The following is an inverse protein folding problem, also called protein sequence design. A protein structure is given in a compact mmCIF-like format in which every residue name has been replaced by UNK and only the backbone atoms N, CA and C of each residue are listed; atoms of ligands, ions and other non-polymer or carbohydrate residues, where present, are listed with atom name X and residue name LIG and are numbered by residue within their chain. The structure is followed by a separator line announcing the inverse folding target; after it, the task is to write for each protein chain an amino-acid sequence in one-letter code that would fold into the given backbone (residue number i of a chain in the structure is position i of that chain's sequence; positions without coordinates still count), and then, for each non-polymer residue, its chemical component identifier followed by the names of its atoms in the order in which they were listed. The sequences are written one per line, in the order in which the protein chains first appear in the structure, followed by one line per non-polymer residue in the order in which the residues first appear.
data_IF_906738952436
#
_entry.id   IF_906738952436
#
_cell.length_a   1.000
_cell.length_b   1.000
_cell.length_c   1.000
_cell.angle_alpha   90.00
_cell.angle_beta   90.00
_cell.angle_gamma   90.00
#
_symmetry.space_group_name_H-M   'P 1'
#
loop_
_entity.id
_entity.type
_entity.pdbx_description
1 polymer ?
#
# COMPACT_ATOMS: atom_id res chain seq x y z
N UNK A 1 -28.16 -39.56 32.18
CA UNK A 1 -26.91 -38.62 32.00
C UNK A 1 -27.75 -37.67 31.09
N UNK A 2 -28.16 -36.30 30.99
CA UNK A 2 -29.04 -35.69 30.34
C UNK A 2 -28.40 -34.46 29.52
N UNK A 3 -28.00 -34.94 28.31
CA UNK A 3 -27.15 -33.63 27.12
C UNK A 3 -28.05 -32.50 27.45
N UNK A 4 -27.44 -31.49 27.94
CA UNK A 4 -28.05 -30.45 27.72
C UNK A 4 -27.84 -29.91 26.74
N UNK A 5 -29.30 -29.63 25.40
CA UNK A 5 -28.70 -29.12 24.14
C UNK A 5 -28.28 -27.83 24.06
N UNK A 6 -26.83 -27.21 24.41
CA UNK A 6 -26.58 -25.83 24.35
C UNK A 6 -27.43 -25.34 23.23
N UNK A 7 -28.20 -24.16 23.18
CA UNK A 7 -29.38 -23.62 22.63
C UNK A 7 -28.16 -22.72 21.91
N UNK A 8 -28.24 -23.14 20.29
CA UNK A 8 -27.68 -21.93 19.38
C UNK A 8 -27.28 -20.71 19.72
N UNK A 9 -25.88 -20.35 19.57
CA UNK A 9 -25.73 -18.69 19.53
C UNK A 9 -26.04 -18.58 18.52
N UNK A 10 -26.58 -17.46 18.43
CA UNK A 10 -27.08 -16.68 16.97
C UNK A 10 -26.11 -15.55 16.71
N UNK A 11 -25.47 -15.41 16.03
CA UNK A 11 -24.46 -14.11 15.68
C UNK A 11 -25.45 -12.79 15.92
N UNK A 12 -25.23 -11.93 16.17
CA UNK A 12 -25.66 -10.73 17.03
C UNK A 12 -25.12 -9.75 16.27
N UNK A 13 -25.93 -8.75 15.04
CA UNK A 13 -25.29 -8.29 14.03
C UNK A 13 -25.32 -6.40 14.95
N UNK A 14 -25.70 -6.40 16.26
CA UNK A 14 -25.93 -5.27 16.96
C UNK A 14 -24.37 -5.49 17.81
N UNK A 15 -23.60 -6.42 18.22
CA UNK A 15 -22.49 -6.52 18.63
C UNK A 15 -21.45 -6.44 17.87
N UNK A 16 -21.84 -6.68 16.09
CA UNK A 16 -20.82 -6.37 15.05
C UNK A 16 -21.12 -4.81 14.63
N UNK A 17 -21.96 -4.29 15.06
CA UNK A 17 -21.98 -2.96 14.86
C UNK A 17 -21.20 -2.28 15.82
N UNK A 18 -21.51 -2.58 17.39
CA UNK A 18 -20.93 -1.78 18.29
C UNK A 18 -19.22 -2.01 18.09
N UNK A 19 -18.80 -3.33 17.74
CA UNK A 19 -17.28 -3.38 17.69
C UNK A 19 -16.65 -2.86 16.85
N UNK A 20 -17.23 -2.75 15.37
CA UNK A 20 -16.31 -1.84 14.48
C UNK A 20 -16.67 -0.33 14.23
N UNK A 21 -18.06 0.08 14.59
CA UNK A 21 -18.69 1.42 14.79
C UNK A 21 -17.34 2.28 15.96
N UNK A 22 -17.87 2.04 17.08
CA UNK A 22 -17.13 2.44 18.03
C UNK A 22 -15.66 1.41 18.35
N UNK A 23 -15.26 1.07 17.54
CA UNK A 23 -13.32 0.92 17.16
C UNK A 23 -13.24 -0.71 18.64
N UNK A 24 -14.27 -1.09 19.95
CA UNK A 24 -13.81 -1.68 20.56
C UNK A 24 -13.34 -3.62 19.95
N UNK A 25 -11.92 -3.65 20.40
CA UNK A 25 -11.23 -4.68 19.73
C UNK A 25 -11.61 -6.02 20.41
N UNK A 26 -12.03 -5.84 22.08
CA UNK A 26 -12.25 -7.01 22.28
C UNK A 26 -13.66 -7.78 21.81
N UNK A 27 -14.55 -6.30 21.88
CA UNK A 27 -16.23 -6.73 21.40
C UNK A 27 -15.75 -7.63 19.76
N UNK A 28 -14.86 -6.93 19.17
CA UNK A 28 -14.67 -7.24 17.59
C UNK A 28 -14.08 -8.79 17.74
N UNK A 29 -13.21 -9.02 18.70
CA UNK A 29 -12.36 -10.78 18.68
C UNK A 29 -13.41 -11.65 19.37
N UNK A 30 -14.29 -10.69 20.06
CA UNK A 30 -15.29 -12.04 21.17
C UNK A 30 -16.29 -12.67 19.47
N UNK A 31 -16.65 -11.75 18.66
CA UNK A 31 -17.09 -12.42 17.60
C UNK A 31 -16.67 -13.43 16.23
N UNK A 32 -15.02 -13.74 16.84
CA UNK A 32 -14.54 -14.80 16.18
C UNK A 32 -14.43 -15.98 17.17
N UNK A 33 -14.39 -17.17 16.11
CA UNK A 33 -13.62 -18.67 17.13
C UNK A 33 -12.16 -18.52 17.02
N UNK A 34 -11.42 -19.14 18.17
CA UNK A 34 -10.18 -18.78 17.90
C UNK A 34 -9.07 -19.43 16.91
N UNK A 35 -9.67 -20.02 16.05
CA UNK A 35 -8.68 -20.41 15.31
C UNK A 35 -9.46 -20.36 13.71
N UNK A 36 -10.40 -19.02 14.04
CA UNK A 36 -10.59 -18.22 12.67
C UNK A 36 -9.52 -17.72 11.87
N UNK A 37 -10.22 -17.63 10.41
CA UNK A 37 -9.66 -17.66 9.04
C UNK A 37 -10.29 -16.24 8.71
N UNK A 38 -9.34 -15.38 8.56
CA UNK A 38 -9.25 -13.86 7.99
C UNK A 38 -9.18 -13.79 6.64
N UNK A 39 -9.81 -13.62 5.79
CA UNK A 39 -9.03 -13.22 4.24
C UNK A 39 -9.33 -12.18 3.64
N UNK A 40 -8.65 -11.50 3.36
CA UNK A 40 -8.22 -9.81 2.61
C UNK A 40 -7.84 -10.23 1.04
N UNK A 41 -8.84 -9.62 -0.02
CA UNK A 41 -8.50 -9.65 -1.31
C UNK A 41 -8.66 -7.53 -1.75
N UNK A 42 -7.90 -7.24 -1.91
CA UNK A 42 -7.34 -5.62 -2.34
C UNK A 42 -6.58 -5.38 -3.25
N UNK A 43 -6.05 -4.64 -4.02
CA UNK A 43 -5.02 -3.90 -4.73
C UNK A 43 -3.77 -4.00 -4.51
N UNK A 44 -3.43 -4.10 -3.30
CA UNK A 44 -1.86 -4.73 -2.83
C UNK A 44 -2.06 -6.37 -2.04
N UNK A 45 -3.13 -7.02 -1.98
CA UNK A 45 -3.25 -8.39 -1.48
C UNK A 45 -4.49 -9.21 -2.92
N UNK A 46 -3.92 -9.26 -4.05
CA UNK A 46 -4.59 -9.23 -5.27
C UNK A 46 -5.04 -11.36 -4.96
N UNK A 47 -6.63 -11.65 -5.68
CA UNK A 47 -6.86 -13.26 -5.49
C UNK A 47 -5.49 -14.03 -5.58
N UNK A 48 -4.56 -14.12 -6.54
CA UNK A 48 -3.47 -14.76 -6.48
C UNK A 48 -2.65 -14.75 -5.59
N UNK A 49 -2.54 -13.92 -4.57
CA UNK A 49 -1.77 -13.61 -3.27
C UNK A 49 -2.59 -13.13 -2.27
N UNK A 50 -3.70 -13.51 -1.54
CA UNK A 50 -4.70 -12.41 -0.70
C UNK A 50 -3.84 -12.51 0.68
N UNK A 51 -4.03 -11.53 1.46
CA UNK A 51 -3.28 -11.56 2.91
C UNK A 51 -4.41 -12.50 3.67
N UNK A 52 -3.75 -13.36 4.57
CA UNK A 52 -4.54 -14.10 5.22
C UNK A 52 -3.83 -14.75 6.83
N UNK A 53 -4.50 -14.16 7.33
CA UNK A 53 -4.73 -14.12 8.67
C UNK A 53 -5.10 -15.19 9.78
N UNK A 54 -4.76 -15.93 10.55
CA UNK A 54 -5.26 -17.02 11.13
C UNK A 54 -5.30 -17.41 12.58
N UNK A 55 -6.26 -17.25 13.15
CA UNK A 55 -6.53 -17.40 14.39
C UNK A 55 -6.73 -15.95 15.23
N UNK A 56 -7.19 -15.94 16.29
CA UNK A 56 -7.41 -14.74 17.58
C UNK A 56 -6.41 -13.74 17.61
N UNK A 57 -5.35 -14.60 17.56
CA UNK A 57 -3.94 -13.41 17.66
C UNK A 57 -3.62 -12.22 16.27
N UNK A 58 -3.35 -13.26 15.21
CA UNK A 58 -3.12 -12.31 13.81
C UNK A 58 -4.08 -11.45 13.41
N UNK A 59 -5.38 -12.39 13.82
CA UNK A 59 -6.76 -11.40 13.53
C UNK A 59 -6.44 -10.48 14.44
N UNK A 60 -6.38 -10.28 15.69
CA UNK A 60 -6.18 -9.31 16.65
C UNK A 60 -5.37 -7.84 16.65
N UNK A 61 -3.53 -8.70 16.07
CA UNK A 61 -2.84 -7.63 15.87
C UNK A 61 -3.05 -6.56 14.66
N UNK A 62 -4.02 -7.14 13.12
CA UNK A 62 -4.32 -6.75 12.39
C UNK A 62 -5.87 -5.34 12.58
N UNK A 63 -6.61 -5.72 13.20
CA UNK A 63 -7.83 -5.18 14.13
C UNK A 63 -7.07 -3.98 14.84
N UNK A 64 -6.08 -3.93 15.54
CA UNK A 64 -6.08 -2.85 16.22
C UNK A 64 -5.08 -2.49 15.73
N UNK A 65 -4.32 -3.00 14.76
CA UNK A 65 -3.37 -1.57 13.78
C UNK A 65 -4.36 -0.88 13.26
N UNK A 66 -5.68 -1.34 12.36
CA UNK A 66 -6.79 -0.87 11.62
C UNK A 66 -7.42 0.39 12.51
N UNK A 67 -7.95 -0.25 13.80
CA UNK A 67 -8.62 0.56 14.87
C UNK A 67 -7.54 1.89 14.98
N UNK A 68 -5.96 2.16 15.43
CA UNK A 68 -5.20 2.95 15.78
C UNK A 68 -5.61 3.75 15.06
N UNK A 69 -5.90 3.73 13.66
CA UNK A 69 -5.73 4.50 12.03
C UNK A 69 -6.84 5.26 12.56
N UNK A 70 -7.05 6.62 11.50
CA UNK A 70 -7.44 8.52 11.63
C UNK A 70 -8.70 7.67 10.47
N UNK A 71 -9.52 7.05 11.28
CA UNK A 71 -10.36 6.32 9.73
C UNK A 71 -11.83 5.98 10.91
N UNK A 72 -12.50 5.93 10.15
CA UNK A 72 -14.13 6.04 10.95
C UNK A 72 -14.94 4.43 10.15
N UNK A 73 -15.44 3.77 10.82
CA UNK A 73 -16.29 2.88 9.87
C UNK A 73 -17.92 2.74 10.72
N UNK A 74 -18.52 2.21 9.48
CA UNK A 74 -19.98 2.36 9.32
C UNK A 74 -20.14 0.81 8.27
N UNK A 75 -20.83 0.54 9.47
CA UNK A 75 -21.23 -1.01 9.43
C UNK A 75 -23.30 -0.35 8.44
N UNK A 76 -22.78 -1.61 6.85
CA UNK A 76 -24.05 -1.48 6.34
C UNK A 76 -24.39 -2.42 5.49
N UNK A 77 -25.97 -2.33 5.20
CA UNK A 77 -26.40 -4.26 4.71
C UNK A 77 -25.96 -4.86 5.12
N UNK A 78 -26.47 -5.65 6.27
CA UNK A 78 -25.96 -6.76 7.05
C UNK A 78 -27.33 -7.19 7.02
N UNK A 79 -26.82 -9.03 6.28
CA UNK A 79 -27.64 -9.86 6.41
C UNK A 79 -27.29 -11.38 6.77
N UNK A 80 -28.04 -11.26 8.04
CA UNK A 80 -27.57 -12.83 8.54
C UNK A 80 -28.45 -13.89 8.20
N UNK A 81 -28.14 -15.35 7.87
CA UNK A 81 -28.79 -16.27 7.19
C UNK A 81 -28.43 -17.39 7.43
N UNK A 82 -28.86 -18.26 8.41
CA UNK A 82 -28.25 -19.58 8.95
C UNK A 82 -26.86 -19.55 9.42
N UNK A 83 -25.78 -20.26 8.74
CA UNK A 83 -24.28 -19.99 9.10
C UNK A 83 -24.12 -18.99 8.78
N UNK A 84 -24.33 -18.05 8.14
CA UNK A 84 -23.85 -16.82 7.25
C UNK A 84 -24.32 -15.76 7.64
N UNK A 85 -22.81 -14.89 7.61
CA UNK A 85 -22.79 -13.18 7.49
C UNK A 85 -22.55 -12.67 6.06
N UNK A 86 -23.22 -11.63 5.69
CA UNK A 86 -22.81 -10.82 4.83
C UNK A 86 -23.14 -9.56 5.49
N UNK A 87 -22.10 -8.30 4.90
CA UNK A 87 -22.07 -6.98 5.50
C UNK A 87 -21.15 -6.09 4.38
N UNK A 88 -21.55 -4.83 4.45
CA UNK A 88 -20.37 -3.84 4.07
C UNK A 88 -20.20 -2.67 5.23
N UNK A 89 -18.66 -2.98 4.82
CA UNK A 89 -18.21 -2.06 6.27
C UNK A 89 -17.82 -0.54 5.19
N UNK A 90 -17.88 0.53 5.53
CA UNK A 90 -17.83 1.77 5.10
C UNK A 90 -17.32 2.79 5.93
N UNK A 91 -15.56 2.11 5.31
CA UNK A 91 -14.33 3.31 5.81
C UNK A 91 -14.01 4.37 5.40
N UNK A 92 -14.19 5.67 6.28
CA UNK A 92 -13.20 6.75 5.58
C UNK A 92 -12.13 7.58 6.72
N UNK A 93 -10.93 7.67 6.15
CA UNK A 93 -9.97 8.35 5.94
C UNK A 93 -10.24 9.95 6.52
N UNK A 94 -9.02 10.16 7.89
CA UNK A 94 -9.23 11.62 7.93
C UNK A 94 -8.73 12.56 6.43
N UNK A 95 -8.25 11.90 5.84
CA UNK A 95 -7.95 12.82 4.24
C UNK A 95 -9.36 12.89 3.41
N UNK A 96 -10.14 12.09 3.68
CA UNK A 96 -11.35 11.99 3.17
C UNK A 96 -11.25 10.99 1.75
N UNK A 97 -10.23 9.81 1.91
CA UNK A 97 -10.28 8.91 1.18
C UNK A 97 -11.25 7.75 2.12
N UNK A 98 -11.97 7.20 1.27
CA UNK A 98 -12.95 6.02 1.26
C UNK A 98 -12.66 4.78 0.55
N UNK A 99 -13.07 3.15 1.92
CA UNK A 99 -12.86 2.22 1.03
C UNK A 99 -14.33 1.56 1.58
N UNK A 100 -14.80 0.76 0.57
CA UNK A 100 -15.54 -0.32 1.20
C UNK A 100 -15.56 -1.86 1.26
N UNK A 101 -15.23 -2.25 1.84
CA UNK A 101 -15.08 -3.64 2.08
C UNK A 101 -16.12 -4.13 2.62
N UNK A 102 -16.50 -5.57 1.85
CA UNK A 102 -17.53 -6.37 1.15
C UNK A 102 -17.04 -7.15 1.58
N UNK A 103 -17.81 -8.03 3.07
CA UNK A 103 -17.33 -9.24 3.76
C UNK A 103 -18.38 -10.57 3.63
N UNK A 104 -18.22 -11.69 3.62
CA UNK A 104 -18.50 -12.67 3.79
C UNK A 104 -18.24 -13.29 4.77
N UNK A 105 -18.94 -13.97 5.14
CA UNK A 105 -18.04 -14.49 6.46
C UNK A 105 -19.43 -15.88 6.89
N UNK A 106 -18.72 -16.98 7.28
CA UNK A 106 -19.12 -18.22 7.42
C UNK A 106 -19.09 -18.29 9.44
N UNK A 107 -19.86 -19.04 9.86
CA UNK A 107 -20.39 -19.42 11.26
C UNK A 107 -20.16 -20.43 12.06
N UNK A 108 -19.87 -20.61 12.84
CA UNK A 108 -19.81 -22.15 13.90
C UNK A 108 -19.97 -21.81 15.12
N UNK A 109 -21.06 -22.01 15.70
CA UNK A 109 -22.21 -21.36 16.52
C UNK A 109 -22.46 -20.31 16.80
N UNK A 110 -23.08 -19.73 16.03
CA UNK A 110 -22.95 -17.96 16.15
C UNK A 110 -21.10 -17.45 16.20
N UNK A 111 -20.66 -17.26 16.13
CA UNK A 111 -19.02 -16.85 15.54
C UNK A 111 -18.69 -17.06 14.45
N UNK A 112 -17.51 -15.97 13.69
CA UNK A 112 -17.07 -16.19 12.58
C UNK A 112 -15.87 -17.26 12.85
N UNK A 113 -15.98 -18.21 11.96
CA UNK A 113 -15.09 -19.37 11.71
C UNK A 113 -13.96 -18.56 10.64
N UNK A 114 -14.68 -18.13 9.65
CA UNK A 114 -13.91 -17.37 8.56
C UNK A 114 -15.18 -15.99 8.01
N UNK A 115 -13.62 -15.41 7.14
CA UNK A 115 -14.15 -14.09 6.57
C UNK A 115 -13.01 -13.99 5.54
N UNK A 116 -13.74 -13.32 4.50
CA UNK A 116 -13.66 -13.43 3.30
C UNK A 116 -13.86 -11.56 3.11
N UNK A 117 -13.28 -10.44 3.39
CA UNK A 117 -12.88 -9.31 3.28
C UNK A 117 -12.80 -8.72 1.34
N UNK A 118 -13.30 -8.45 1.30
CA UNK A 118 -12.86 -7.58 -0.76
C UNK A 118 -13.00 -6.21 -0.38
N UNK A 119 -11.97 -5.66 -0.58
CA UNK A 119 -12.20 -4.06 -0.69
C UNK A 119 -11.70 -3.59 -1.45
N UNK A 120 -12.98 -2.15 -1.96
CA UNK A 120 -12.47 -1.54 -2.70
C UNK A 120 -12.16 0.11 -2.51
N UNK A 121 -10.96 0.47 -2.57
CA UNK A 121 -10.48 2.20 -2.15
C UNK A 121 -11.04 2.89 -3.23
N UNK A 122 -10.73 3.88 -3.08
CA UNK A 122 -10.69 5.36 -3.66
C UNK A 122 -9.67 5.14 -4.28
N UNK A 123 -9.63 5.52 -5.76
CA UNK A 123 -8.47 5.67 -6.35
C UNK A 123 -7.52 6.50 -6.16
N UNK A 124 -6.39 6.70 -5.87
CA UNK A 124 -5.23 7.85 -6.32
C UNK A 124 -6.21 9.09 -7.85
N UNK A 125 -6.29 8.38 -8.73
CA UNK A 125 -6.57 8.72 -9.78
C UNK A 125 -8.32 9.19 -10.07
N UNK A 126 -9.16 8.34 -9.07
CA UNK A 126 -10.26 9.07 -8.79
C UNK A 126 -10.66 10.59 -8.15
N UNK A 127 -9.46 11.12 -7.20
CA UNK A 127 -9.52 11.98 -6.57
C UNK A 127 -9.88 13.65 -7.77
N UNK A 128 -9.41 12.97 -9.01
CA UNK A 128 -9.25 14.22 -10.27
C UNK A 128 -10.18 13.66 -11.27
N UNK A 129 -11.78 14.17 -11.36
CA UNK A 129 -12.54 14.22 -12.73
C UNK A 129 -12.19 15.58 -13.39
N UNK A 130 -12.54 16.17 -14.94
CA UNK A 130 -12.24 14.46 -15.85
C UNK A 130 -11.15 14.76 -17.07
N UNK A 131 -10.90 13.64 -17.51
CA UNK A 131 -10.73 12.82 -18.63
C UNK A 131 -10.02 14.01 -19.69
N UNK A 132 -10.01 15.34 -19.34
CA UNK A 132 -9.22 16.17 -20.40
C UNK A 132 -7.43 15.72 -21.09
N UNK A 133 -7.60 15.67 -21.82
CA UNK A 133 -5.92 15.75 -22.67
C UNK A 133 -5.04 16.72 -21.61
N UNK A 134 -3.93 15.97 -21.00
CA UNK A 134 -3.03 16.87 -20.59
C UNK A 134 -1.52 16.88 -20.77
N UNK A 135 -0.45 17.90 -21.19
CA UNK A 135 0.50 17.83 -21.67
C UNK A 135 1.39 18.27 -20.54
N UNK A 136 2.60 18.08 -20.24
CA UNK A 136 3.86 18.81 -19.01
C UNK A 136 5.23 18.60 -19.60
N UNK A 137 5.92 19.58 -19.62
CA UNK A 137 7.35 20.18 -19.78
C UNK A 137 7.97 20.27 -18.46
N UNK A 138 9.00 19.20 -19.03
CA UNK A 138 10.30 19.17 -17.64
C UNK A 138 11.02 20.85 -17.73
N UNK A 139 10.90 21.88 -18.99
CA UNK A 139 11.44 23.12 -18.96
C UNK A 139 10.97 23.73 -17.86
N UNK A 140 9.33 23.38 -17.45
CA UNK A 140 9.25 24.64 -16.44
C UNK A 140 8.10 23.20 -15.68
N UNK A 141 9.04 22.33 -15.09
CA UNK A 141 8.48 21.29 -13.93
C UNK A 141 7.72 21.76 -12.77
N UNK A 142 6.97 20.92 -12.38
CA UNK A 142 5.62 21.26 -10.88
C UNK A 142 6.16 21.28 -9.64
N UNK A 143 7.56 20.80 -9.27
CA UNK A 143 8.82 20.56 -8.79
C UNK A 143 9.68 20.01 -8.75
N UNK A 144 11.12 20.94 -8.03
CA UNK A 144 12.29 21.02 -8.34
C UNK A 144 12.87 20.27 -7.37
N UNK A 145 13.50 19.16 -7.16
CA UNK A 145 13.95 18.98 -5.56
C UNK A 145 15.45 18.68 -6.04
N UNK A 146 16.25 19.53 -5.38
CA UNK A 146 18.55 19.42 -5.09
C UNK A 146 18.52 18.91 -4.30
N UNK A 147 19.78 18.10 -4.93
CA UNK A 147 20.88 17.75 -3.88
C UNK A 147 22.15 17.45 -4.03
N UNK A 148 23.01 17.17 -3.37
CA UNK A 148 24.24 17.10 -3.73
C UNK A 148 24.43 16.15 -4.65
N UNK A 149 25.39 16.53 -5.73
CA UNK A 149 25.51 16.00 -6.73
C UNK A 149 24.59 15.44 -7.79
N UNK A 150 22.99 16.41 -7.83
CA UNK A 150 21.97 15.74 -8.60
C UNK A 150 20.87 16.80 -8.32
N UNK A 151 19.89 16.57 -9.03
CA UNK A 151 18.54 17.63 -9.08
C UNK A 151 17.78 16.45 -9.70
N UNK A 152 16.38 16.81 -9.15
CA UNK A 152 15.22 15.65 -9.49
C UNK A 152 13.88 16.84 -10.20
N UNK A 153 13.66 16.71 -11.56
CA UNK A 153 12.36 17.44 -11.44
C UNK A 153 11.12 16.41 -11.48
N UNK A 154 10.03 17.21 -11.50
CA UNK A 154 8.49 16.39 -11.03
C UNK A 154 7.68 17.33 -12.14
N UNK A 155 7.29 16.41 -12.82
CA UNK A 155 5.98 16.66 -13.74
C UNK A 155 4.71 15.72 -13.57
N UNK A 156 3.65 16.35 -12.80
CA UNK A 156 2.52 15.59 -12.46
C UNK A 156 1.26 16.24 -13.50
N UNK A 157 0.74 15.03 -14.63
CA UNK A 157 -0.04 14.57 -15.66
C UNK A 157 -0.68 13.89 -15.34
N UNK A 158 -2.00 13.31 -15.60
CA UNK A 158 -3.27 12.45 -15.50
C UNK A 158 -3.24 12.21 -14.35
N UNK A 159 -3.25 12.48 -13.29
CA UNK A 159 -2.88 11.56 -12.24
C UNK A 159 -1.93 11.10 -12.00
N UNK A 160 -0.91 11.14 -12.92
CA UNK A 160 0.39 10.73 -12.23
C UNK A 160 1.71 11.51 -12.29
N UNK A 161 3.23 10.86 -12.02
CA UNK A 161 3.54 12.06 -12.33
C UNK A 161 5.29 11.20 -12.30
N UNK A 162 6.19 11.74 -13.45
CA UNK A 162 7.31 12.07 -14.11
C UNK A 162 8.45 12.43 -13.25
N UNK A 163 9.14 11.78 -13.06
CA UNK A 163 10.63 12.50 -12.21
C UNK A 163 11.52 12.36 -13.41
N UNK A 164 12.44 13.57 -13.75
CA UNK A 164 13.66 13.14 -14.71
C UNK A 164 15.24 13.91 -13.50
N UNK A 165 15.52 12.77 -13.34
CA UNK A 165 16.67 12.81 -12.51
C UNK A 165 18.21 13.15 -13.62
N UNK A 166 18.88 14.33 -12.80
CA UNK A 166 20.19 14.72 -12.98
C UNK A 166 21.28 14.30 -12.39
N UNK A 167 22.17 13.20 -12.35
CA UNK A 167 23.53 12.86 -11.73
C UNK A 167 24.01 13.39 -12.37
N UNK A 168 25.03 13.93 -11.65
CA UNK A 168 26.25 14.39 -12.16
C UNK A 168 27.20 13.53 -11.66
N UNK A 169 28.79 13.43 -12.27
CA UNK A 169 29.68 12.46 -12.20
C UNK A 169 30.01 12.22 -10.60
N UNK A 170 30.80 11.25 -10.55
CA UNK A 170 30.85 11.17 -8.83
C UNK A 170 29.78 11.36 -7.86
N UNK A 171 28.35 11.39 -8.44
CA UNK A 171 26.94 10.79 -7.44
C UNK A 171 27.37 9.40 -7.08
N UNK A 172 26.76 9.73 -6.00
CA UNK A 172 26.42 7.90 -5.56
C UNK A 172 25.30 7.82 -4.44
N UNK A 173 24.39 6.82 -4.17
CA UNK A 173 22.96 7.17 -3.49
C UNK A 173 23.40 7.21 -1.99
N UNK A 174 24.24 6.20 -1.87
CA UNK A 174 24.53 6.09 -0.21
C UNK A 174 25.66 6.85 0.40
N UNK A 175 26.26 7.88 -0.55
CA UNK A 175 26.70 9.25 -0.10
C UNK A 175 26.17 10.15 0.08
N UNK A 176 25.38 10.59 -1.24
CA UNK A 176 24.52 11.82 -1.14
C UNK A 176 23.06 12.15 -0.66
N UNK A 177 22.23 11.07 -0.56
CA UNK A 177 21.22 10.85 -0.39
C UNK A 177 20.88 9.73 1.01
N UNK A 178 21.51 9.27 0.92
CA UNK A 178 21.12 8.08 2.41
C UNK A 178 21.48 9.20 3.55
N UNK A 179 22.20 10.15 3.62
CA UNK A 179 21.99 11.06 5.08
C UNK A 179 20.62 11.95 5.50
N UNK A 180 20.43 12.27 4.32
CA UNK A 180 19.03 12.77 4.28
C UNK A 180 17.69 11.59 4.46
N UNK A 181 17.90 11.00 4.24
CA UNK A 181 16.40 9.91 4.41
C UNK A 181 17.22 7.90 5.50
N UNK A 182 17.98 8.56 6.08
CA UNK A 182 18.21 7.53 6.73
C UNK A 182 18.19 6.21 6.83
N UNK A 183 18.02 5.49 5.66
CA UNK A 183 18.33 4.12 5.62
C UNK A 183 19.50 3.90 5.06
N UNK A 184 20.05 2.09 4.91
CA UNK A 184 21.03 2.23 4.57
C UNK A 184 21.43 1.74 2.90
N UNK A 185 20.30 1.67 2.45
CA UNK A 185 19.99 1.52 1.02
C UNK A 185 18.49 1.98 0.44
N UNK A 186 18.65 2.68 -1.18
CA UNK A 186 17.30 3.48 -1.41
C UNK A 186 16.05 2.44 -1.31
N UNK A 187 15.15 2.57 -0.85
CA UNK A 187 13.71 1.49 -0.36
C UNK A 187 12.64 2.50 -1.69
N UNK A 188 12.89 3.35 -2.37
CA UNK A 188 12.20 3.92 -3.43
C UNK A 188 11.96 2.63 -4.71
N UNK A 189 11.04 2.25 -4.87
CA UNK A 189 11.01 1.74 -6.04
C UNK A 189 10.76 2.39 -7.56
N UNK A 190 12.06 1.80 -8.38
CA UNK A 190 12.35 3.06 -9.41
C UNK A 190 11.74 2.02 -10.99
N UNK A 191 11.15 2.59 -11.91
CA UNK A 191 10.71 2.43 -13.38
C UNK A 191 11.24 3.09 -14.33
N UNK A 192 12.93 2.99 -14.56
CA UNK A 192 13.40 4.29 -15.50
C UNK A 192 13.84 3.61 -16.57
N UNK A 193 14.09 4.47 -17.64
CA UNK A 193 14.49 5.04 -19.17
C UNK A 193 15.65 6.10 -19.12
N UNK A 194 16.53 5.14 -19.18
CA UNK A 194 17.74 6.16 -19.37
C UNK A 194 18.06 6.70 -20.88
N UNK A 195 18.34 7.80 -20.34
CA UNK A 195 18.68 9.06 -21.50
C UNK A 195 20.34 9.47 -21.45
N UNK A 196 20.83 9.11 -20.77
CA UNK A 196 22.34 9.77 -20.52
C UNK A 196 23.24 9.33 -19.78
N UNK A 197 24.23 9.24 -20.16
CA UNK A 197 25.09 8.68 -18.95
C UNK A 197 25.33 7.19 -18.52
N UNK A 198 25.73 6.77 -17.57
CA UNK A 198 26.44 5.15 -17.40
C UNK A 198 25.77 5.52 -15.80
N UNK A 199 24.98 4.72 -15.31
CA UNK A 199 24.57 4.39 -13.73
C UNK A 199 25.04 2.90 -13.31
N UNK A 200 25.68 2.73 -12.74
CA UNK A 200 25.81 1.37 -11.97
C UNK A 200 24.72 1.04 -10.75
N UNK A 201 23.86 -0.01 -10.67
CA UNK A 201 23.33 -0.63 -9.38
C UNK A 201 23.88 -1.87 -8.72
N UNK A 202 23.80 -1.25 -7.57
CA UNK A 202 24.27 -2.71 -6.51
C UNK A 202 22.86 -3.26 -5.75
N UNK A 203 22.66 -4.33 -5.91
CA UNK A 203 21.37 -4.65 -5.00
C UNK A 203 21.90 -5.34 -3.68
N UNK A 204 20.89 -5.17 -2.34
CA UNK A 204 21.24 -6.11 -1.39
C UNK A 204 21.44 -7.30 -1.11
N UNK A 205 21.56 -8.43 -2.66
CA UNK A 205 22.05 -9.50 -2.33
C UNK A 205 23.52 -9.19 -2.93
N UNK A 206 23.92 -8.43 -3.60
CA UNK A 206 25.20 -8.28 -3.88
C UNK A 206 25.46 -8.44 -5.85
N UNK A 207 24.12 -8.73 -6.07
CA UNK A 207 24.16 -8.41 -7.38
C UNK A 207 23.86 -7.16 -8.40
N UNK A 208 24.87 -6.67 -9.31
CA UNK A 208 25.04 -5.68 -10.02
C UNK A 208 24.99 -5.74 -11.70
N UNK A 209 24.62 -4.63 -11.76
CA UNK A 209 24.25 -4.44 -13.39
C UNK A 209 24.83 -2.67 -13.83
N UNK A 210 24.86 -2.16 -14.77
CA UNK A 210 24.79 -0.80 -15.53
C UNK A 210 24.38 -0.87 -16.58
N UNK A 211 23.63 0.33 -16.48
CA UNK A 211 23.11 0.72 -17.33
C UNK A 211 23.50 2.22 -18.14
N UNK A 212 22.91 2.46 -19.21
CA UNK A 212 23.44 3.50 -20.39
C UNK A 212 22.06 3.60 -21.37
N UNK A 213 22.42 4.71 -21.90
CA UNK A 213 21.44 5.11 -22.90
C UNK A 213 20.44 4.11 -23.64
N UNK A 214 18.83 4.00 -23.52
CA UNK A 214 17.88 3.81 -24.48
C UNK A 214 17.49 2.19 -23.51
N UNK A 215 17.94 1.71 -22.06
CA UNK A 215 18.01 0.50 -21.67
C UNK A 215 16.20 1.20 -20.50
N UNK A 216 15.78 0.32 -20.50
CA UNK A 216 14.89 0.40 -19.43
C UNK A 216 15.19 -0.49 -18.22
N UNK A 217 14.92 0.19 -16.78
CA UNK A 217 15.38 -0.96 -15.88
C UNK A 217 13.90 -1.01 -14.81
N UNK A 218 13.77 -1.58 -14.32
CA UNK A 218 12.99 -1.95 -12.70
C UNK A 218 13.88 -2.32 -12.15
N UNK A 219 13.69 -1.45 -10.74
CA UNK A 219 15.09 -1.51 -9.37
C UNK A 219 14.02 -1.59 -8.02
N UNK A 220 13.75 -2.76 -7.55
CA UNK A 220 13.19 -2.54 -6.57
C UNK A 220 14.01 -2.21 -5.32
N UNK A 221 12.84 -1.75 -4.39
CA UNK A 221 13.83 -1.60 -3.31
C UNK A 221 14.82 -2.29 -2.43
N UNK A 222 15.58 -1.78 -2.11
CA UNK A 222 16.89 -2.35 -1.24
C UNK A 222 18.52 -2.40 -2.86
N UNK A 223 18.52 -0.99 -3.23
CA UNK A 223 19.91 -1.24 -3.68
C UNK A 223 20.77 0.09 -3.67
N UNK A 224 21.78 0.19 -3.62
CA UNK A 224 22.70 1.41 -4.38
C UNK A 224 23.00 1.86 -5.60
N UNK A 225 23.16 3.28 -5.96
CA UNK A 225 23.73 3.21 -7.49
C UNK A 225 24.59 4.33 -7.27
N UNK A 226 25.64 4.87 -8.36
CA UNK A 226 26.31 5.69 -8.58
C UNK A 226 26.49 5.91 -10.24
N UNK A 227 27.20 6.96 -10.47
CA UNK A 227 27.51 7.62 -12.03
C UNK A 227 28.64 6.88 -12.13
N UNK A 228 28.91 5.83 -13.06
CA UNK A 228 30.19 6.08 -13.86
C UNK A 228 30.52 6.63 -14.93
N UNK A 229 31.91 6.79 -15.07
CA UNK A 229 32.34 8.00 -15.72
C UNK A 229 32.16 9.36 -15.44
N UNK A 230 32.56 10.25 -17.13
CA UNK A 230 32.41 11.70 -16.70
C UNK A 230 31.03 12.54 -17.30
N UNK A 231 30.46 11.76 -17.97
CA UNK A 231 29.14 12.04 -18.38
C UNK A 231 27.92 12.10 -17.28
N UNK A 232 26.98 12.97 -17.29
CA UNK A 232 25.79 12.92 -16.35
C UNK A 232 25.11 12.00 -16.24
N UNK A 233 24.71 11.15 -15.68
CA UNK A 233 23.32 10.24 -15.89
C UNK A 233 22.37 11.31 -15.85
N UNK A 234 21.07 11.32 -16.94
CA UNK A 234 19.54 11.48 -17.25
C UNK A 234 18.78 10.16 -17.30
N UNK A 235 18.17 9.94 -16.53
CA UNK A 235 17.07 9.05 -16.24
C UNK A 235 15.30 9.94 -16.19
N UNK A 236 14.21 9.32 -16.78
CA UNK A 236 12.81 9.62 -16.93
C UNK A 236 12.48 7.75 -15.50
N UNK A 237 12.05 8.48 -14.38
CA UNK A 237 11.17 7.63 -13.56
C UNK A 237 9.82 7.75 -13.44
N UNK A 238 8.96 6.80 -13.38
CA UNK A 238 7.29 6.82 -13.32
C UNK A 238 6.89 6.32 -11.86
N UNK A 239 7.97 5.70 -11.12
CA UNK A 239 7.51 5.02 -9.93
C UNK A 239 7.83 5.92 -8.53
N UNK A 240 9.30 5.67 -8.66
CA UNK A 240 10.22 5.86 -7.97
C UNK A 240 10.66 7.34 -6.94
N UNK A 241 9.97 8.37 -8.36
CA UNK A 241 10.20 9.62 -7.97
C UNK A 241 9.44 10.78 -7.12
N UNK A 242 8.04 10.41 -6.41
CA UNK A 242 7.04 10.99 -6.09
C UNK A 242 7.74 10.53 -4.83
N UNK A 243 7.87 10.02 -3.93
CA UNK A 243 8.46 10.34 -2.37
C UNK A 243 10.20 10.29 -2.15
N UNK A 244 11.07 10.45 -3.30
CA UNK A 244 12.16 10.13 -3.55
C UNK A 244 12.89 11.69 -2.60
N UNK A 245 13.85 11.56 -1.97
CA UNK A 245 14.95 11.97 -1.03
C UNK A 245 13.81 13.02 -0.21
N UNK A 246 12.72 12.15 -0.05
CA UNK A 246 12.06 12.94 1.55
C UNK A 246 12.01 12.01 2.47
N UNK A 247 11.92 12.51 4.04
CA UNK A 247 11.73 12.22 4.96
C UNK A 247 10.44 11.31 5.00
#
# INVERSE_FOLDING_TARGET
MSIKEETPHRFNAGELRHALEDKDLDAMLGLFTNDAEYRIVSKSSPPSSPHVLRGRDQIGEFIRDVFSRDLNHELKNVVVEGDHVAYEDLCTYGDGTRVIGVCMADLDNGRISRVTDVESWDEESAKTEPSEAQSGDFSAPGETRTFDHGRLDLVHIGGGSVGRFQLEPGWQWSTHIKPMVGTELCQSEHFAYHISGTLHVRMADGSEFTLGPGQVAHIPPGHDAWVEGDEAVVILDWTGAKHYAQR
#
